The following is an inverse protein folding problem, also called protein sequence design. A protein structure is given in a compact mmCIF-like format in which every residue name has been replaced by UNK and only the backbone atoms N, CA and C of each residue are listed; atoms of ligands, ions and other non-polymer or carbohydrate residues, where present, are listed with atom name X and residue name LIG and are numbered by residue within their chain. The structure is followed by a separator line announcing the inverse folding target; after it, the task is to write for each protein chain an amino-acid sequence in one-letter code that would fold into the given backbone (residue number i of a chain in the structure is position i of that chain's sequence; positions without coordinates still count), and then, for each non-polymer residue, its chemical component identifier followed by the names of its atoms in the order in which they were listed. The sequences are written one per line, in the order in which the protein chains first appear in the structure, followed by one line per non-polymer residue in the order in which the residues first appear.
data_IF_198938620118
#
_entry.id   IF_198938620118
#
_cell.length_a   1.000
_cell.length_b   1.000
_cell.length_c   1.000
_cell.angle_alpha   90.00
_cell.angle_beta   90.00
_cell.angle_gamma   90.00
#
_symmetry.space_group_name_H-M   'P 1'
#
loop_
_entity.id
_entity.type
_entity.pdbx_description
1 polymer ?
#
# COMPACT_ATOMS: atom_id res chain seq x y z
N UNK A 1 -16.59 -17.93 -16.54
CA UNK A 1 -18.25 -17.68 -15.92
C UNK A 1 -17.63 -17.90 -14.33
N UNK A 2 -18.08 -16.72 -13.33
CA UNK A 2 -18.15 -17.05 -11.88
C UNK A 2 -19.51 -17.20 -12.06
N UNK A 3 -19.64 -18.23 -10.79
CA UNK A 3 -20.58 -18.34 -10.48
C UNK A 3 -21.17 -17.45 -9.36
N UNK A 4 -22.80 -17.13 -9.41
CA UNK A 4 -23.48 -16.27 -8.83
C UNK A 4 -23.66 -16.61 -7.14
N UNK A 5 -23.19 -15.30 -6.47
CA UNK A 5 -23.02 -15.73 -4.89
C UNK A 5 -24.71 -15.15 -4.53
N UNK A 6 -25.33 -16.37 -4.45
CA UNK A 6 -26.47 -15.59 -3.89
C UNK A 6 -26.58 -15.38 -2.08
N UNK A 7 -27.14 -14.88 -2.14
CA UNK A 7 -27.90 -14.43 -0.38
C UNK A 7 -28.21 -12.59 0.27
N UNK A 8 -28.95 -12.24 -0.43
CA UNK A 8 -29.70 -11.03 0.53
C UNK A 8 -29.54 -11.77 1.85
N UNK A 9 -29.08 -11.01 2.74
CA UNK A 9 -29.34 -10.74 4.15
C UNK A 9 -29.26 -9.69 4.45
N UNK A 10 -30.33 -8.71 4.84
CA UNK A 10 -30.37 -7.41 5.27
C UNK A 10 -29.05 -6.94 5.95
N UNK A 11 -28.63 -5.73 5.75
CA UNK A 11 -27.74 -5.36 6.71
C UNK A 11 -28.36 -4.37 7.67
N UNK A 12 -28.32 -4.94 8.71
CA UNK A 12 -28.59 -3.69 10.09
C UNK A 12 -26.99 -2.75 10.01
N UNK A 13 -27.77 -1.54 10.19
CA UNK A 13 -27.01 -0.81 10.14
C UNK A 13 -26.33 -0.81 11.43
N UNK A 14 -24.64 -0.14 11.68
CA UNK A 14 -24.76 0.34 12.66
C UNK A 14 -25.16 1.72 13.49
N UNK A 15 -25.63 1.97 14.81
CA UNK A 15 -26.30 2.48 14.72
C UNK A 15 -25.26 4.20 14.83
N UNK A 16 -25.53 5.31 14.44
CA UNK A 16 -24.47 6.28 14.79
C UNK A 16 -24.22 6.57 16.12
N UNK A 17 -25.32 6.08 17.68
CA UNK A 17 -24.56 6.09 18.67
C UNK A 17 -23.27 5.33 19.30
N UNK A 18 -23.51 4.06 18.42
CA UNK A 18 -22.37 2.96 18.37
C UNK A 18 -21.07 3.41 17.94
N UNK A 19 -21.20 4.15 17.11
CA UNK A 19 -19.95 4.74 16.31
C UNK A 19 -19.46 5.79 17.27
N UNK A 20 -20.06 6.88 17.84
CA UNK A 20 -19.85 8.28 18.54
C UNK A 20 -19.46 7.50 20.03
N UNK A 21 -20.00 6.35 20.24
CA UNK A 21 -19.46 5.71 21.81
C UNK A 21 -17.55 5.10 21.43
N UNK A 22 -17.46 4.68 20.03
CA UNK A 22 -16.19 4.04 19.94
C UNK A 22 -15.37 5.21 19.84
N UNK A 23 -15.56 6.56 18.56
CA UNK A 23 -14.84 7.69 18.71
C UNK A 23 -14.48 8.16 20.24
N UNK A 24 -15.34 8.29 21.31
CA UNK A 24 -15.25 8.66 22.56
C UNK A 24 -14.25 7.99 23.16
N UNK A 25 -14.10 6.19 23.16
CA UNK A 25 -13.25 5.50 23.55
C UNK A 25 -12.00 5.60 23.37
N UNK A 26 -11.81 5.85 21.61
CA UNK A 26 -10.24 5.97 21.03
C UNK A 26 -9.65 7.65 21.42
N UNK A 27 -10.64 8.70 22.07
CA UNK A 27 -10.08 9.74 22.35
C UNK A 27 -9.60 9.42 23.47
N UNK A 28 -10.06 9.02 24.72
CA UNK A 28 -9.90 8.40 26.00
C UNK A 28 -8.64 7.69 26.02
N UNK A 29 -8.38 6.45 25.12
CA UNK A 29 -7.55 5.56 25.23
C UNK A 29 -6.05 6.54 25.57
N UNK A 30 -4.73 5.69 27.00
CA UNK A 30 -4.24 6.50 27.32
C UNK A 30 -3.02 6.69 26.07
N UNK A 31 -1.93 7.54 25.47
CA UNK A 31 -1.31 7.39 24.47
C UNK A 31 -0.44 6.58 25.72
N UNK A 32 -0.02 5.53 25.03
CA UNK A 32 1.38 4.70 25.35
C UNK A 32 2.69 5.90 25.07
N UNK A 33 2.68 5.74 26.56
CA UNK A 33 4.25 6.16 26.93
C UNK A 33 5.35 5.50 26.51
N UNK A 34 6.15 6.20 25.60
CA UNK A 34 7.61 5.74 25.53
C UNK A 34 8.44 4.75 26.15
N UNK A 35 8.07 3.87 26.15
CA UNK A 35 8.63 3.14 27.14
C UNK A 35 10.50 3.21 27.35
N UNK A 36 11.03 3.71 28.12
CA UNK A 36 12.53 3.45 28.87
C UNK A 36 12.72 2.27 28.76
N UNK A 37 14.43 2.52 28.00
CA UNK A 37 15.38 1.53 28.11
C UNK A 37 14.77 0.30 29.11
N UNK A 38 14.89 -1.13 28.55
CA UNK A 38 15.66 -2.54 28.76
C UNK A 38 16.16 -3.46 27.63
N UNK A 39 17.29 -3.66 28.00
CA UNK A 39 18.52 -4.74 26.65
C UNK A 39 17.31 -5.07 26.14
N UNK A 40 18.07 -5.93 24.92
CA UNK A 40 18.29 -7.14 23.73
C UNK A 40 16.84 -7.85 24.51
N UNK A 41 15.64 -7.67 24.49
CA UNK A 41 14.93 -8.85 24.61
C UNK A 41 14.34 -8.98 23.32
N UNK A 42 14.58 -10.32 22.50
CA UNK A 42 13.73 -10.52 21.75
C UNK A 42 12.20 -10.31 22.10
N UNK A 43 11.68 -9.57 21.15
CA UNK A 43 10.35 -8.91 20.99
C UNK A 43 9.35 -10.70 20.70
N UNK A 44 8.43 -11.05 21.49
CA UNK A 44 7.20 -11.88 21.60
C UNK A 44 6.40 -11.48 20.34
N UNK A 45 6.25 -12.06 19.17
CA UNK A 45 5.90 -11.48 17.88
C UNK A 45 4.14 -12.03 18.56
N UNK A 46 3.37 -11.06 17.73
CA UNK A 46 2.14 -11.16 18.44
C UNK A 46 1.32 -12.92 17.81
N UNK A 47 0.21 -12.88 18.28
CA UNK A 47 0.02 -14.21 18.42
C UNK A 47 -0.18 -15.08 17.24
N UNK A 48 -0.68 -14.12 16.38
CA UNK A 48 -1.16 -14.72 14.97
C UNK A 48 0.15 -14.30 13.34
N UNK A 49 1.22 -13.51 13.76
CA UNK A 49 2.44 -13.21 13.44
C UNK A 49 2.92 -14.18 12.87
N UNK A 50 3.09 -15.40 13.22
CA UNK A 50 3.65 -16.49 12.16
C UNK A 50 2.45 -17.19 11.52
N UNK A 51 1.81 -16.53 10.55
CA UNK A 51 0.45 -16.36 9.88
C UNK A 51 1.10 -15.79 8.38
N UNK A 52 2.03 -15.00 8.94
CA UNK A 52 2.43 -14.17 7.51
C UNK A 52 4.00 -14.47 7.24
N UNK A 53 4.48 -15.02 6.30
CA UNK A 53 5.54 -15.55 6.06
C UNK A 53 6.49 -14.04 5.06
N UNK A 54 5.89 -12.59 5.05
CA UNK A 54 6.43 -11.82 5.03
C UNK A 54 7.05 -11.07 5.57
N UNK A 55 6.57 -11.15 7.07
CA UNK A 55 7.78 -10.02 7.71
C UNK A 55 8.87 -11.34 8.34
N UNK A 56 9.07 -12.53 8.20
CA UNK A 56 10.29 -12.72 8.17
C UNK A 56 11.15 -12.76 6.58
N UNK A 57 10.28 -12.75 5.41
CA UNK A 57 11.32 -12.58 4.37
C UNK A 57 11.72 -11.24 4.02
N UNK A 58 11.43 -10.23 4.92
CA UNK A 58 11.49 -8.59 5.28
C UNK A 58 12.47 -8.55 6.60
N UNK A 59 12.66 -9.23 7.29
CA UNK A 59 13.71 -9.86 8.49
C UNK A 59 12.69 -8.38 9.41
N UNK A 60 11.70 -8.15 9.23
CA UNK A 60 10.97 -6.89 9.98
C UNK A 60 10.82 -7.42 11.57
N UNK A 61 10.73 -8.66 12.15
CA UNK A 61 11.01 -8.58 13.20
C UNK A 61 12.26 -8.47 14.00
N UNK A 62 13.23 -9.30 13.60
CA UNK A 62 14.60 -8.58 13.70
C UNK A 62 14.73 -6.82 13.73
N UNK A 63 14.11 -6.56 12.49
CA UNK A 63 14.56 -4.94 12.72
C UNK A 63 13.89 -4.25 13.84
N UNK A 64 12.45 -5.00 14.44
CA UNK A 64 12.01 -4.18 15.43
C UNK A 64 12.32 -4.29 16.57
N UNK A 65 13.31 -5.47 16.90
CA UNK A 65 14.05 -5.97 17.91
C UNK A 65 15.28 -4.73 17.80
N UNK A 66 15.32 -3.90 17.30
CA UNK A 66 16.86 -3.09 17.24
C UNK A 66 16.24 -1.77 18.23
N UNK A 67 17.13 -1.64 18.95
CA UNK A 67 17.26 -0.19 20.20
C UNK A 67 18.02 0.79 19.40
N UNK A 68 17.10 1.72 18.48
CA UNK A 68 17.86 3.00 17.43
C UNK A 68 16.68 3.49 18.15
N UNK A 69 17.26 5.34 17.91
CA UNK A 69 16.21 6.30 17.84
C UNK A 69 15.45 6.43 16.55
N UNK A 70 14.27 6.66 16.66
CA UNK A 70 13.19 6.76 15.33
C UNK A 70 12.85 7.77 15.91
N UNK A 71 12.89 8.79 14.65
CA UNK A 71 11.96 10.10 14.29
C UNK A 71 10.68 9.53 13.71
N UNK A 72 9.33 10.64 13.99
CA UNK A 72 8.19 10.32 14.14
C UNK A 72 8.06 10.35 12.45
N UNK A 73 7.49 9.21 11.55
CA UNK A 73 7.54 8.85 10.52
C UNK A 73 6.04 8.35 10.48
N UNK A 74 5.20 9.46 9.10
CA UNK A 74 3.84 8.66 8.79
C UNK A 74 3.24 8.23 7.01
N UNK A 75 3.15 7.48 7.00
CA UNK A 75 2.80 6.73 5.85
C UNK A 75 1.32 7.03 5.64
N UNK A 76 0.91 7.58 4.24
CA UNK A 76 -0.10 7.69 4.02
C UNK A 76 -0.64 6.84 2.87
N UNK A 77 -1.83 6.14 3.30
CA UNK A 77 -2.47 5.11 2.79
C UNK A 77 -3.52 5.85 1.26
N UNK A 78 -3.03 5.98 0.49
CA UNK A 78 -3.72 6.42 -0.31
C UNK A 78 -4.65 4.81 -1.23
N UNK A 79 -5.99 5.03 -0.88
CA UNK A 79 -6.98 3.61 -0.46
C UNK A 79 -8.29 3.75 -0.48
N UNK A 80 -9.24 2.95 -0.73
CA UNK A 80 -10.41 2.76 -0.75
C UNK A 80 -10.90 3.36 0.73
N UNK A 81 -10.21 2.85 1.74
CA UNK A 81 -10.49 3.37 3.10
C UNK A 81 -9.64 2.94 4.24
N UNK A 82 -9.51 3.33 5.33
CA UNK A 82 -8.96 2.58 6.44
C UNK A 82 -10.07 2.40 8.02
N UNK A 83 -10.21 1.23 8.52
CA UNK A 83 -10.77 1.07 9.28
C UNK A 83 -10.02 1.21 10.50
N UNK A 84 -10.46 2.12 10.78
CA UNK A 84 -8.97 2.40 12.42
C UNK A 84 -9.50 2.09 13.53
N UNK A 85 -10.76 0.82 13.60
CA UNK A 85 -11.49 0.78 14.63
C UNK A 85 -10.79 -1.07 14.94
N UNK A 86 -10.45 -1.39 13.29
CA UNK A 86 -10.02 -3.02 14.02
C UNK A 86 -8.82 -2.84 15.20
N UNK A 87 -8.65 -4.12 16.13
CA UNK A 87 -7.77 -3.99 16.55
C UNK A 87 -6.51 -3.37 16.51
N UNK A 88 -6.00 -4.29 15.67
CA UNK A 88 -4.54 -3.71 15.71
C UNK A 88 -4.24 -2.27 15.11
N UNK A 89 -5.38 -1.64 14.63
CA UNK A 89 -4.99 -0.74 13.87
C UNK A 89 -5.46 0.89 14.98
N UNK A 90 -5.94 0.31 15.90
CA UNK A 90 -6.73 1.25 17.13
C UNK A 90 -5.47 2.30 17.57
N UNK A 91 -5.51 3.51 17.31
CA UNK A 91 -4.41 4.30 17.86
C UNK A 91 -3.09 4.52 16.92
N UNK A 92 -3.31 3.53 16.01
CA UNK A 92 -2.37 3.75 14.57
C UNK A 92 -2.36 4.63 13.66
N UNK A 93 -3.86 5.17 13.36
CA UNK A 93 -4.27 6.23 12.39
C UNK A 93 -4.26 7.59 12.92
N UNK A 94 -3.29 8.36 12.55
CA UNK A 94 -3.16 9.81 12.87
C UNK A 94 -4.80 10.70 11.92
N UNK A 95 -5.53 10.96 12.66
CA UNK A 95 -6.84 11.70 12.21
C UNK A 95 -6.76 12.85 12.10
N UNK A 96 -5.55 13.84 12.18
CA UNK A 96 -5.14 15.06 12.03
C UNK A 96 -4.59 14.93 10.17
N UNK A 97 -4.18 13.53 10.01
CA UNK A 97 -2.97 13.66 8.48
C UNK A 97 -4.49 12.89 7.59
N UNK A 98 -5.12 12.26 8.45
CA UNK A 98 -6.39 11.87 7.40
C UNK A 98 -7.69 12.59 6.97
N UNK A 99 -7.87 11.53 5.67
CA UNK A 99 -9.00 12.43 4.88
C UNK A 99 -9.45 11.55 3.75
N UNK A 100 -10.57 12.38 3.39
CA UNK A 100 -11.60 11.49 2.11
C UNK A 100 -11.19 12.43 1.19
N UNK A 101 -10.86 12.08 -0.19
CA UNK A 101 -10.57 13.07 -1.37
C UNK A 101 -12.00 12.43 -2.38
N UNK A 102 -12.74 11.49 -1.94
CA UNK A 102 -13.74 10.44 -3.39
C UNK A 102 -14.89 11.89 -3.17
N UNK A 103 -14.92 12.85 -3.02
CA UNK A 103 -16.11 13.80 -3.06
C UNK A 103 -15.78 14.44 -4.01
N UNK A 104 -15.30 14.34 -5.65
CA UNK A 104 -14.67 15.14 -6.51
C UNK A 104 -13.62 15.88 -6.50
N UNK A 105 -12.34 15.19 -5.93
CA UNK A 105 -11.68 15.86 -5.18
C UNK A 105 -11.27 16.87 -4.14
N UNK A 106 -12.39 17.07 -3.49
CA UNK A 106 -12.50 18.22 -2.37
C UNK A 106 -12.57 17.45 -0.85
N UNK A 107 -10.95 17.94 0.21
CA UNK A 107 -10.77 17.35 0.76
C UNK A 107 -12.06 17.15 2.07
N UNK A 108 -12.15 16.10 2.77
CA UNK A 108 -13.19 16.21 3.57
C UNK A 108 -12.61 14.96 4.84
N UNK A 109 -12.60 16.12 5.82
CA UNK A 109 -11.58 15.55 7.28
C UNK A 109 -12.25 14.43 8.08
N UNK A 110 -13.27 14.40 7.70
CA UNK A 110 -14.90 14.13 8.97
C UNK A 110 -14.39 12.04 8.93
N UNK A 111 -13.94 11.90 9.69
CA UNK A 111 -13.50 10.16 9.95
C UNK A 111 -14.99 9.13 9.19
N UNK A 112 -16.10 10.08 9.37
CA UNK A 112 -16.82 8.70 8.46
C UNK A 112 -16.87 8.74 6.95
N UNK A 113 -15.95 9.61 6.48
CA UNK A 113 -15.64 9.81 5.19
C UNK A 113 -14.58 9.14 4.42
N UNK A 114 -13.52 8.63 5.66
CA UNK A 114 -12.43 8.12 5.50
C UNK A 114 -12.08 6.98 5.99
N UNK A 115 -13.18 6.42 6.62
CA UNK A 115 -13.11 4.94 7.36
C UNK A 115 -14.58 4.40 7.27
N UNK A 116 -14.62 3.21 6.27
CA UNK A 116 -15.61 2.32 6.03
C UNK A 116 -15.15 0.67 5.93
N UNK A 117 -15.96 0.30 6.92
CA UNK A 117 -16.49 -0.91 7.80
C UNK A 117 -16.60 -2.08 6.15
N UNK A 118 -17.22 -1.54 5.00
CA UNK A 118 -17.30 -2.18 3.68
C UNK A 118 -16.20 -2.20 2.76
N UNK A 119 -15.32 -1.73 2.82
CA UNK A 119 -14.09 -1.83 2.34
C UNK A 119 -12.73 -2.38 3.10
N UNK A 120 -12.13 -3.18 2.92
CA UNK A 120 -11.34 -3.73 3.56
C UNK A 120 -9.65 -3.27 3.12
N UNK A 121 -9.66 -3.29 1.95
CA UNK A 121 -8.44 -3.63 0.83
C UNK A 121 -7.29 -2.19 1.75
N UNK A 122 -7.84 -1.56 1.96
CA UNK A 122 -6.96 -0.05 2.73
C UNK A 122 -6.65 -0.14 3.84
N UNK A 123 -7.53 -1.07 4.47
CA UNK A 123 -7.29 -1.38 6.07
C UNK A 123 -6.10 -2.69 6.18
N UNK A 124 -5.96 -3.62 5.03
CA UNK A 124 -5.20 -4.93 5.43
C UNK A 124 -3.87 -4.29 5.04
N UNK A 125 -3.45 -3.08 3.77
CA UNK A 125 -2.88 -2.91 3.46
C UNK A 125 -1.88 -1.15 4.49
N UNK A 126 -2.65 -0.83 5.40
CA UNK A 126 -2.44 -0.02 6.77
C UNK A 126 -1.98 -1.42 7.81
N UNK A 127 -2.80 -2.34 7.97
CA UNK A 127 -2.51 -3.42 8.80
C UNK A 127 -0.87 -4.68 8.15
N UNK A 128 -0.65 -4.38 7.01
CA UNK A 128 0.16 -4.96 6.86
C UNK A 128 2.07 -4.04 7.10
N UNK A 129 1.46 -2.57 7.08
CA UNK A 129 2.70 -2.06 7.03
C UNK A 129 2.91 -1.42 8.58
N UNK A 130 1.68 -1.18 9.78
CA UNK A 130 2.16 -0.61 10.38
C UNK A 130 1.22 -1.57 12.18
N UNK A 131 0.28 -2.54 11.85
CA UNK A 131 -0.10 -3.34 13.16
C UNK A 131 0.44 -3.26 13.87
N UNK A 132 0.06 -3.04 14.87
CA UNK A 132 0.48 -2.79 16.66
C UNK A 132 0.80 -4.25 16.94
N UNK A 133 2.13 -4.00 17.96
CA UNK A 133 2.75 -5.11 18.74
C UNK A 133 1.96 -4.63 19.90
N UNK A 134 1.17 -5.47 19.83
CA UNK A 134 0.91 -5.61 21.73
C UNK A 134 0.43 -6.69 22.19
N UNK A 135 0.22 -7.50 21.70
CA UNK A 135 -0.17 -9.28 22.39
C UNK A 135 -1.14 -9.61 21.72
N UNK A 136 -2.18 -9.04 20.42
CA UNK A 136 -2.91 -8.97 20.41
C UNK A 136 -2.53 -9.41 18.29
N UNK A 137 -3.60 -10.40 17.89
CA UNK A 137 -3.65 -10.03 16.06
C UNK A 137 -2.36 -10.55 15.52
N UNK A 138 -1.56 -9.59 14.74
CA UNK A 138 -0.19 -9.54 13.97
C UNK A 138 0.06 -8.47 14.04
N UNK A 139 1.44 -8.33 13.84
CA UNK A 139 2.77 -7.49 13.98
C UNK A 139 2.64 -6.84 12.28
N UNK A 140 2.46 -5.15 12.44
CA UNK A 140 3.10 -5.19 10.94
C UNK A 140 4.36 -5.02 10.72
N UNK A 141 4.77 -4.85 9.35
CA UNK A 141 6.46 -4.63 9.28
C UNK A 141 7.28 -3.67 10.65
N UNK A 142 6.46 -2.33 10.54
CA UNK A 142 7.06 -1.90 11.59
C UNK A 142 5.84 -1.05 12.44
N UNK A 143 5.55 -1.55 13.63
CA UNK A 143 4.61 -1.11 14.39
C UNK A 143 4.81 0.48 14.81
N UNK A 144 6.04 1.19 14.99
CA UNK A 144 6.13 2.46 15.34
C UNK A 144 5.98 3.49 14.19
N UNK A 145 5.37 3.03 13.09
CA UNK A 145 4.90 3.73 12.00
C UNK A 145 3.79 4.66 12.44
N UNK A 146 3.08 5.84 11.85
CA UNK A 146 1.70 6.52 11.75
C UNK A 146 1.22 6.06 10.67
N UNK A 147 0.07 6.05 10.75
CA UNK A 147 -0.71 5.44 9.36
C UNK A 147 -1.46 7.12 9.50
N UNK A 148 -1.86 7.72 7.74
CA UNK A 148 -2.69 8.04 7.69
C UNK A 148 -3.65 7.36 6.41
N UNK A 149 -5.06 7.82 6.82
CA UNK A 149 -5.74 7.36 5.79
C UNK A 149 -5.92 8.44 4.59
N UNK A 150 -6.04 8.20 3.47
CA UNK A 150 -6.35 8.89 2.47
C UNK A 150 -7.09 8.51 1.41
N UNK A 151 -8.42 7.86 1.85
CA UNK A 151 -9.34 7.32 0.72
C UNK A 151 -9.44 8.27 -0.38
N UNK A 152 -9.08 7.74 -1.46
CA UNK A 152 -9.06 8.15 -3.17
C UNK A 152 -9.67 7.09 -3.87
N UNK A 153 -10.82 6.83 -3.48
CA UNK A 153 -11.51 5.95 -4.22
C UNK A 153 -13.17 6.31 -3.88
N UNK A 154 -14.21 5.89 -4.95
CA UNK A 154 -15.45 6.13 -5.03
C UNK A 154 -15.97 5.19 -4.04
N UNK A 155 -16.96 6.02 -3.17
CA UNK A 155 -17.77 4.74 -2.62
C UNK A 155 -18.80 3.85 -3.30
N UNK A 156 -19.00 4.31 -4.03
CA UNK A 156 -19.73 3.87 -5.08
C UNK A 156 -18.86 3.09 -6.44
N UNK A 157 -18.57 1.83 -6.48
CA UNK A 157 -17.96 0.57 -7.21
C UNK A 157 -16.17 0.57 -6.85
N UNK A 158 -15.67 1.89 -6.26
CA UNK A 158 -14.73 1.89 -5.70
C UNK A 158 -13.59 2.23 -6.75
N UNK A 159 -13.92 3.08 -7.49
CA UNK A 159 -13.01 3.93 -8.59
C UNK A 159 -11.94 4.36 -8.03
N UNK A 160 -10.77 5.11 -9.14
CA UNK A 160 -9.82 5.66 -8.46
C UNK A 160 -9.44 7.02 -9.27
N UNK A 161 -10.34 7.78 -9.28
CA UNK A 161 -10.46 8.84 -10.73
C UNK A 161 -9.37 9.65 -9.89
N UNK A 162 -8.59 10.88 -11.10
CA UNK A 162 -7.55 11.43 -11.13
C UNK A 162 -8.22 12.40 -10.18
N UNK A 163 -9.19 13.17 -10.36
CA UNK A 163 -9.06 14.45 -9.38
C UNK A 163 -9.09 13.75 -7.66
N UNK A 164 -9.39 12.70 -7.08
CA UNK A 164 -9.42 11.94 -6.03
C UNK A 164 -7.37 11.75 -5.47
N UNK A 165 -6.89 11.05 -6.66
CA UNK A 165 -5.71 11.16 -6.70
C UNK A 165 -4.98 12.10 -6.42
N UNK A 166 -5.06 13.42 -7.65
CA UNK A 166 -4.61 14.75 -7.56
C UNK A 166 -4.45 15.43 -5.69
N UNK A 167 -5.80 15.48 -5.43
CA UNK A 167 -5.96 15.33 -3.95
C UNK A 167 -5.15 15.25 -3.10
N UNK A 168 -5.36 13.48 -3.31
CA UNK A 168 -4.73 12.66 -2.29
C UNK A 168 -2.95 12.92 -2.34
N UNK A 169 -2.31 13.42 -3.31
CA UNK A 169 -0.56 13.82 -3.42
C UNK A 169 -0.68 15.00 -2.80
N UNK A 170 -1.58 15.72 -3.25
CA UNK A 170 -1.16 17.29 -2.85
C UNK A 170 -1.75 17.29 -1.13
N UNK A 171 -2.72 16.28 -0.54
CA UNK A 171 -2.73 16.37 0.73
C UNK A 171 -1.81 15.74 1.37
N UNK A 172 -0.88 14.84 0.93
CA UNK A 172 0.44 13.91 1.64
C UNK A 172 1.20 15.15 1.33
N UNK A 173 1.57 16.05 0.27
CA UNK A 173 2.60 17.16 0.24
C UNK A 173 2.73 18.00 1.95
N UNK A 174 1.69 18.44 1.29
CA UNK A 174 0.55 20.02 2.83
C UNK A 174 0.87 19.27 3.84
N UNK A 175 0.54 18.14 4.57
CA UNK A 175 -0.11 17.08 5.73
C UNK A 175 1.54 16.75 6.26
N UNK A 176 2.95 16.84 6.16
CA UNK A 176 3.84 16.44 6.76
C UNK A 176 3.98 14.53 6.62
N UNK A 177 3.49 14.01 5.35
CA UNK A 177 3.31 12.60 5.34
C UNK A 177 4.77 12.16 4.38
N UNK A 178 5.20 11.53 5.01
CA UNK A 178 6.72 11.08 4.19
C UNK A 178 7.22 10.08 2.96
N UNK A 179 5.82 9.37 3.24
CA UNK A 179 5.89 8.36 2.46
C UNK A 179 4.64 8.32 2.17
N UNK A 180 4.64 8.08 0.94
CA UNK A 180 2.69 7.60 0.42
C UNK A 180 2.64 6.12 -0.34
N UNK A 181 1.56 5.08 0.06
CA UNK A 181 1.78 4.08 -0.86
C UNK A 181 0.04 3.79 -1.23
N UNK A 182 0.04 3.70 -2.64
CA UNK A 182 -0.65 3.34 -3.48
C UNK A 182 -0.60 2.21 -4.06
N UNK A 183 -2.37 1.73 -3.64
CA UNK A 183 -2.08 0.52 -3.75
C UNK A 183 -3.41 0.11 -5.02
N UNK A 184 -3.27 0.81 -6.51
CA UNK A 184 -4.79 0.79 -7.15
C UNK A 184 -3.83 1.35 -8.55
N UNK A 185 -4.78 1.53 -9.75
CA UNK A 185 -4.63 1.77 -11.07
C UNK A 185 -5.75 3.19 -11.13
N UNK A 186 -5.30 3.78 -11.99
CA UNK A 186 -6.54 5.04 -12.02
C UNK A 186 -7.17 4.87 -13.15
N UNK A 187 -8.23 5.50 -12.87
CA UNK A 187 -9.38 4.89 -13.41
C UNK A 187 -9.91 6.14 -14.09
N UNK A 188 -11.06 6.27 -15.33
CA UNK A 188 -11.78 4.75 -15.92
C UNK A 188 -11.07 3.93 -16.77
N UNK A 189 -10.05 4.07 -17.23
CA UNK A 189 -8.74 3.64 -17.91
C UNK A 189 -8.00 2.71 -17.65
N UNK A 190 -7.21 1.88 -17.77
CA UNK A 190 -6.66 1.19 -17.73
C UNK A 190 -5.06 1.73 -18.30
N UNK A 191 -5.14 1.88 -19.35
CA UNK A 191 -4.24 2.28 -20.29
C UNK A 191 -4.40 3.59 -20.96
N UNK A 192 -3.84 4.85 -20.32
CA UNK A 192 -4.12 6.49 -20.54
C UNK A 192 -3.30 6.56 -21.45
N UNK A 193 -4.21 7.38 -22.61
CA UNK A 193 -3.32 8.23 -23.75
C UNK A 193 -3.29 9.47 -23.97
N UNK A 194 -1.81 9.84 -23.51
CA UNK A 194 -1.36 11.16 -23.14
C UNK A 194 -1.92 12.54 -24.84
N UNK A 195 -2.37 11.55 -25.89
CA UNK A 195 -2.63 12.39 -26.86
C UNK A 195 -4.05 12.57 -27.38
N UNK A 196 -4.72 11.64 -26.26
CA UNK A 196 -6.14 12.23 -26.53
C UNK A 196 -6.90 13.13 -25.54
N UNK A 197 -7.44 14.11 -26.55
CA UNK A 197 -8.26 15.24 -25.34
C UNK A 197 -8.63 14.87 -24.54
N UNK A 198 -9.20 13.83 -24.24
CA UNK A 198 -10.05 13.31 -22.92
C UNK A 198 -9.60 13.02 -21.90
N UNK A 199 -8.55 12.47 -22.51
CA UNK A 199 -7.32 11.76 -21.19
C UNK A 199 -6.54 12.72 -20.60
N UNK A 200 -6.03 13.50 -22.07
CA UNK A 200 -4.44 14.21 -21.45
C UNK A 200 -4.74 14.84 -20.33
N UNK A 201 -5.84 15.38 -19.82
CA UNK A 201 -5.80 16.87 -18.65
C UNK A 201 -5.66 15.82 -17.38
N UNK A 202 -6.29 14.29 -17.46
CA UNK A 202 -6.25 13.86 -16.20
C UNK A 202 -5.19 13.12 -16.25
N UNK A 203 -4.41 12.50 -16.63
CA UNK A 203 -3.00 12.12 -17.06
C UNK A 203 -1.97 13.43 -16.24
N UNK A 204 -2.08 13.91 -17.02
CA UNK A 204 -0.73 15.21 -17.00
C UNK A 204 -1.44 16.39 -15.51
N UNK A 205 -3.04 16.31 -15.33
CA UNK A 205 -2.87 16.21 -13.52
C UNK A 205 -2.26 15.64 -12.93
N UNK A 206 -2.71 14.06 -12.68
CA UNK A 206 -2.08 13.09 -12.10
C UNK A 206 -0.46 13.29 -11.58
N UNK A 207 0.33 13.18 -13.09
CA UNK A 207 1.68 13.72 -13.08
C UNK A 207 1.91 14.57 -12.04
N UNK A 208 1.31 16.19 -12.59
CA UNK A 208 1.87 16.95 -11.60
C UNK A 208 1.64 17.01 -10.05
N UNK A 209 0.85 16.32 -9.96
CA UNK A 209 0.40 16.07 -8.00
C UNK A 209 1.47 15.28 -7.53
N UNK A 210 2.08 14.29 -8.40
CA UNK A 210 3.23 13.13 -8.18
C UNK A 210 4.72 14.23 -7.83
N UNK A 211 4.28 14.70 -9.08
CA UNK A 211 5.60 15.69 -9.26
C UNK A 211 5.68 16.96 -8.11
N UNK A 212 4.57 17.37 -7.90
CA UNK A 212 4.56 18.29 -6.26
C UNK A 212 4.40 17.39 -4.79
N UNK A 213 4.80 16.50 -4.87
CA UNK A 213 4.77 15.68 -3.70
C UNK A 213 6.28 15.33 -3.40
N UNK A 214 6.74 14.59 -4.39
CA UNK A 214 8.07 14.44 -4.54
C UNK A 214 9.13 15.91 -4.36
N UNK A 215 8.30 17.09 -4.81
CA UNK A 215 9.22 18.64 -4.37
C UNK A 215 8.85 18.86 -3.48
N UNK A 216 8.24 18.10 -2.42
CA UNK A 216 7.66 18.38 -1.19
C UNK A 216 8.60 17.08 -0.21
N UNK A 217 9.57 15.98 -0.59
CA UNK A 217 9.91 15.63 -0.11
C UNK A 217 9.47 14.02 0.22
N UNK A 218 8.13 13.65 -0.37
CA UNK A 218 7.37 12.95 0.01
C UNK A 218 7.91 11.63 -1.25
N UNK A 219 7.91 10.12 -0.47
CA UNK A 219 8.30 9.39 -1.27
C UNK A 219 7.57 8.41 -1.29
N UNK A 220 6.68 8.07 -2.97
CA UNK A 220 5.69 7.66 -3.47
C UNK A 220 5.85 6.36 -4.16
N UNK A 221 5.61 5.51 -2.84
CA UNK A 221 5.58 4.09 -3.52
C UNK A 221 4.42 3.27 -4.06
N UNK A 222 4.60 2.72 -5.27
CA UNK A 222 2.99 1.80 -6.13
C UNK A 222 2.85 0.40 -6.28
N UNK A 223 1.71 0.45 -6.32
CA UNK A 223 1.86 -1.15 -6.98
C UNK A 223 1.73 -1.08 -8.67
N UNK A 224 2.65 -2.34 -8.74
CA UNK A 224 3.12 -2.69 -10.18
C UNK A 224 1.51 -2.76 -11.39
N UNK A 225 0.84 -3.57 -10.39
CA UNK A 225 -0.61 -4.32 -11.25
C UNK A 225 -0.51 -5.64 -11.06
N UNK A 226 -1.80 -6.09 -11.74
CA UNK A 226 -1.68 -7.71 -11.65
C UNK A 226 -2.38 -7.84 -12.99
N UNK A 227 -1.75 -8.06 -13.86
CA UNK A 227 -2.13 -8.41 -15.74
C UNK A 227 -1.01 -9.11 -15.67
N UNK A 228 -0.34 -9.57 -15.54
CA UNK A 228 0.62 -10.19 -16.03
C UNK A 228 1.64 -9.66 -17.17
N UNK A 229 1.67 -7.99 -16.85
CA UNK A 229 1.90 -7.44 -18.33
C UNK A 229 3.38 -6.89 -17.67
N UNK A 230 4.33 -6.83 -19.48
CA UNK A 230 5.56 -5.96 -19.26
C UNK A 230 5.35 -4.36 -19.63
N UNK A 231 5.73 -3.68 -18.23
CA UNK A 231 5.46 -2.25 -18.18
C UNK A 231 6.39 -1.78 -19.22
N UNK A 232 7.47 -1.61 -19.52
CA UNK A 232 8.21 -1.47 -20.53
C UNK A 232 7.92 -1.51 -22.23
N UNK A 233 6.71 -2.58 -22.03
CA UNK A 233 6.64 -2.66 -23.34
C UNK A 233 4.68 -3.01 -23.26
N UNK A 234 4.21 -1.69 -22.85
CA UNK A 234 2.83 -1.85 -23.11
C UNK A 234 1.96 -3.04 -24.16
N UNK A 235 0.98 -3.27 -24.22
CA UNK A 235 0.36 -3.23 -25.14
C UNK A 235 -0.24 -2.31 -26.08
N UNK A 236 -0.35 -2.71 -27.78
CA UNK A 236 -0.96 -1.75 -28.33
C UNK A 236 -1.87 -1.71 -28.58
N UNK A 237 -3.12 -2.89 -28.23
CA UNK A 237 -4.71 -2.86 -28.05
C UNK A 237 -5.09 -3.19 -26.52
N UNK A 238 -6.06 -2.60 -26.35
CA UNK A 238 -7.17 -2.99 -25.04
C UNK A 238 -8.41 -2.98 -25.21
N UNK A 239 -9.19 -3.98 -24.93
CA UNK A 239 -10.20 -4.72 -24.75
C UNK A 239 -10.93 -4.52 -23.90
N UNK A 240 -10.78 -3.91 -22.64
CA UNK A 240 -11.23 -3.25 -21.13
C UNK A 240 -12.37 -2.59 -21.40
N UNK A 241 -13.28 -2.62 -20.86
CA UNK A 241 -14.21 -1.39 -20.53
C UNK A 241 -13.47 -0.40 -19.59
N UNK A 242 -13.56 0.81 -19.63
CA UNK A 242 -13.39 1.84 -18.80
C UNK A 242 -14.17 1.60 -17.59
N UNK A 243 -13.35 1.66 -16.44
CA UNK A 243 -13.63 0.94 -15.45
C UNK A 243 -14.98 1.24 -14.81
N UNK A 244 -15.81 2.45 -15.21
CA UNK A 244 -16.78 3.25 -14.64
C UNK A 244 -18.15 2.66 -15.73
N UNK A 245 -17.67 2.11 -17.02
CA UNK A 245 -19.03 1.57 -17.98
C UNK A 245 -19.03 0.64 -18.48
N UNK A 246 -20.19 0.21 -18.81
CA UNK A 246 -20.34 -1.45 -19.71
C UNK A 246 -20.46 -1.31 -20.98
N UNK A 247 -19.56 -2.70 -21.01
CA UNK A 247 -19.32 -3.03 -22.83
C UNK A 247 -17.42 -2.99 -22.96
N UNK A 248 -17.20 -3.70 -23.06
CA UNK A 248 -15.72 -3.70 -23.96
C UNK A 248 -15.20 -3.22 -25.41
N UNK A 249 -14.89 -2.43 -25.54
CA UNK A 249 -14.24 -1.65 -26.39
C UNK A 249 -12.90 -1.73 -26.80
N UNK A 250 -12.32 -2.30 -28.04
CA UNK A 250 -11.36 -2.75 -28.35
C UNK A 250 -10.77 -0.99 -28.77
N UNK A 251 -9.89 -0.98 -28.24
CA UNK A 251 -9.08 0.08 -28.10
C UNK A 251 -7.51 0.87 -28.53
N UNK A 252 -6.85 1.53 -29.37
CA UNK A 252 -5.16 1.55 -29.65
C UNK A 252 -4.97 2.06 -28.80
N UNK A 253 -4.06 1.50 -28.23
CA UNK A 253 -3.38 2.59 -26.72
C UNK A 253 -1.88 2.52 -27.09
N UNK A 254 -1.54 2.37 -28.17
CA UNK A 254 -0.18 2.92 -28.68
C UNK A 254 0.25 3.93 -28.21
N UNK A 255 1.38 4.24 -27.34
CA UNK A 255 2.26 4.96 -26.46
C UNK A 255 1.77 5.37 -25.48
N UNK A 256 0.46 4.32 -24.97
CA UNK A 256 -0.40 4.44 -23.35
C UNK A 256 0.65 4.72 -22.16
N UNK A 257 0.38 5.21 -21.25
CA UNK A 257 0.77 5.54 -19.85
C UNK A 257 -0.01 4.51 -18.84
N UNK A 258 0.68 3.59 -17.70
CA UNK A 258 -0.01 2.75 -16.94
C UNK A 258 0.07 3.49 -15.96
N UNK A 259 -1.24 4.49 -15.26
CA UNK A 259 -1.36 5.05 -13.93
C UNK A 259 -1.24 4.28 -12.72
N UNK A 260 -0.73 4.37 -11.88
CA UNK A 260 0.66 5.30 -11.12
C UNK A 260 1.74 4.87 -11.62
N UNK A 261 2.08 3.57 -11.68
CA UNK A 261 3.40 2.49 -12.11
C UNK A 261 4.38 3.70 -12.75
N UNK A 262 4.06 4.31 -13.83
CA UNK A 262 4.65 4.80 -15.23
C UNK A 262 4.95 6.04 -14.84
N UNK A 263 4.50 6.90 -13.55
CA UNK A 263 4.42 8.13 -13.58
C UNK A 263 5.92 8.45 -12.95
N UNK A 264 6.64 9.52 -13.39
CA UNK A 264 7.77 10.35 -12.87
C UNK A 264 7.77 9.88 -11.09
N UNK A 265 8.50 9.97 -10.53
CA UNK A 265 8.44 10.03 -9.26
C UNK A 265 7.95 9.27 -8.29
N UNK A 266 7.58 8.06 -8.44
CA UNK A 266 7.14 6.75 -8.16
C UNK A 266 7.78 5.89 -7.94
N UNK A 267 7.70 5.20 -7.44
CA UNK A 267 8.62 3.64 -6.82
C UNK A 267 7.47 2.72 -7.39
N UNK A 268 7.80 1.52 -8.35
CA UNK A 268 6.93 0.76 -8.47
C UNK A 268 7.49 -0.53 -7.74
N UNK A 269 6.48 -1.32 -7.55
CA UNK A 269 6.67 -2.80 -6.70
C UNK A 269 5.93 -3.91 -6.95
N UNK A 270 6.84 -4.69 -7.72
CA UNK A 270 6.62 -6.30 -8.01
C UNK A 270 5.94 -7.45 -6.93
N UNK A 271 5.09 -7.87 -7.54
CA UNK A 271 4.87 -9.28 -6.07
C UNK A 271 5.71 -10.59 -6.08
N UNK A 272 6.00 -10.82 -5.02
CA UNK A 272 6.97 -12.17 -4.69
C UNK A 272 5.31 -12.78 -4.09
N UNK A 273 5.79 -14.51 -4.22
CA UNK A 273 5.61 -15.58 -3.47
C UNK A 273 6.47 -16.59 -2.86
N UNK A 274 5.86 -16.97 -2.00
CA UNK A 274 6.95 -18.13 -1.50
C UNK A 274 6.57 -18.96 -2.35
N UNK A 275 7.43 -20.01 -2.42
CA UNK A 275 7.12 -21.77 -2.95
C UNK A 275 6.92 -22.84 -2.19
N UNK A 276 6.02 -23.60 -2.25
CA UNK A 276 5.89 -24.41 -0.86
C UNK A 276 6.75 -25.30 -0.52
N UNK A 277 6.64 -25.41 0.59
CA UNK A 277 8.29 -25.77 1.49
C UNK A 277 9.45 -24.91 2.00
N UNK A 278 9.26 -23.26 1.36
CA UNK A 278 10.69 -23.02 1.12
C UNK A 278 10.82 -22.27 2.61
N UNK A 279 12.00 -22.09 2.83
CA UNK A 279 12.03 -21.53 4.17
C UNK A 279 11.73 -19.63 3.78
N UNK A 280 11.19 -19.02 4.64
CA UNK A 280 10.80 -17.49 4.11
C UNK A 280 11.59 -16.80 4.78
N UNK A 281 12.93 -16.71 5.66
CA UNK A 281 13.93 -15.80 6.07
C UNK A 281 15.05 -16.17 4.89
N UNK A 282 15.29 -17.47 4.46
CA UNK A 282 16.68 -17.64 3.42
C UNK A 282 16.54 -18.40 2.39
N UNK A 283 14.92 -18.48 1.79
CA UNK A 283 14.47 -19.45 0.56
C UNK A 283 14.60 -18.61 -0.49
N UNK A 284 14.47 -19.55 -1.86
CA UNK A 284 14.39 -18.37 -2.94
C UNK A 284 13.23 -18.20 -3.34
N UNK A 285 12.63 -16.63 -3.65
CA UNK A 285 11.23 -16.22 -3.82
C UNK A 285 11.33 -16.45 -5.20
N UNK A 286 9.94 -16.36 -5.60
CA UNK A 286 9.49 -16.24 -6.94
C UNK A 286 8.91 -15.31 -7.21
N UNK A 287 8.36 -14.70 -8.53
CA UNK A 287 7.46 -13.36 -8.70
C UNK A 287 6.33 -14.60 -8.89
N UNK A 288 5.26 -13.72 -8.59
CA UNK A 288 3.86 -14.12 -8.68
C UNK A 288 3.43 -14.05 -10.04
N UNK A 289 3.03 -15.43 -10.73
CA UNK A 289 2.37 -14.84 -12.33
C UNK A 289 1.87 -14.46 -12.84
N UNK A 290 0.96 -13.56 -11.91
CA UNK A 290 -0.47 -12.49 -12.31
C UNK A 290 0.34 -10.90 -12.09
N UNK A 291 2.12 -10.68 -11.42
CA UNK A 291 2.43 -9.66 -11.14
C UNK A 291 2.40 -8.95 -12.35
N UNK A 292 2.48 -7.79 -12.61
CA UNK A 292 3.48 -6.41 -13.31
C UNK A 292 4.62 -6.77 -13.26
N UNK A 293 5.75 -6.66 -14.70
CA UNK A 293 7.22 -6.56 -14.22
C UNK A 293 7.79 -5.52 -15.50
N UNK A 294 9.13 -5.29 -15.88
CA UNK A 294 10.00 -4.32 -16.47
C UNK A 294 11.08 -4.21 -15.97
N UNK A 295 11.80 -4.05 -16.92
CA UNK A 295 13.47 -4.19 -16.22
C UNK A 295 13.74 -2.68 -15.78
N UNK A 296 12.81 -1.37 -16.62
CA UNK A 296 13.23 -0.32 -16.01
C UNK A 296 11.92 0.38 -15.29
N UNK A 297 10.67 -0.32 -15.28
CA UNK A 297 9.23 0.82 -14.59
C UNK A 297 9.50 -0.44 -13.80
N UNK A 298 10.09 -1.37 -12.88
CA UNK A 298 9.97 -1.89 -11.33
C UNK A 298 10.86 -1.81 -11.16
N UNK A 299 10.69 -0.66 -9.55
CA UNK A 299 12.01 -0.48 -8.86
C UNK A 299 12.36 -1.11 -7.81
N UNK A 300 11.29 -2.00 -7.52
CA UNK A 300 11.29 -3.23 -6.04
C UNK A 300 10.66 -4.38 -6.41
N UNK A 301 10.48 -5.27 -5.87
CA UNK A 301 10.30 -6.81 -5.52
C UNK A 301 9.77 -7.03 -4.28
N UNK A 302 8.00 -7.06 -3.93
CA UNK A 302 8.07 -7.49 -2.37
C UNK A 302 7.05 -8.61 -2.22
N UNK A 303 7.34 -9.16 -1.22
CA UNK A 303 6.12 -10.22 -0.94
C UNK A 303 4.41 -9.75 -1.43
N UNK A 304 3.83 -10.18 -2.05
CA UNK A 304 2.78 -9.72 -2.51
C UNK A 304 1.59 -11.01 -2.92
N UNK A 305 1.70 -12.24 -2.41
CA UNK A 305 1.05 -13.37 -2.18
C UNK A 305 1.00 -14.09 -0.64
N UNK A 306 -0.47 -14.29 -0.62
CA UNK A 306 -0.73 -14.43 0.98
C UNK A 306 -0.36 -14.04 2.24
N UNK A 307 -0.51 -12.45 2.10
CA UNK A 307 0.33 -12.12 2.72
C UNK A 307 -1.30 -11.46 4.02
N UNK A 308 -1.34 -12.04 5.33
CA UNK A 308 -1.75 -12.29 6.60
C UNK A 308 -1.99 -10.98 7.11
N UNK A 309 -3.05 -9.60 7.09
CA UNK A 309 -3.15 -8.54 7.93
C UNK A 309 -4.58 -8.93 8.12
N UNK A 310 -5.17 -7.56 9.22
CA UNK A 310 -6.32 -7.42 9.61
C UNK A 310 -6.69 -7.04 8.72
N UNK A 311 -8.91 -7.62 8.36
CA UNK A 311 -9.46 -7.04 8.22
C UNK A 311 -10.57 -6.63 8.28
N UNK A 312 -11.48 -5.85 7.34
CA UNK A 312 -13.01 -5.14 8.23
C UNK A 312 -13.75 -6.23 8.74
N UNK A 313 -14.87 -5.94 9.67
CA UNK A 313 -15.65 -6.45 10.26
C UNK A 313 -16.59 -7.19 9.36
N UNK A 314 -16.75 -6.15 7.93
CA UNK A 314 -17.43 -6.67 6.64
C UNK A 314 -17.32 -8.47 6.14
N UNK A 315 -15.82 -8.48 6.38
CA UNK A 315 -15.64 -9.80 5.75
C UNK A 315 -15.91 -11.35 6.96
N UNK A 316 -16.76 -10.94 8.02
CA UNK A 316 -16.71 -11.93 8.85
C UNK A 316 -15.89 -12.69 9.75
N UNK A 317 -14.01 -12.20 9.19
CA UNK A 317 -13.03 -12.72 9.75
C UNK A 317 -12.29 -11.23 10.52
N UNK A 318 -11.45 -11.25 11.12
CA UNK A 318 -10.54 -10.71 11.87
C UNK A 318 -9.12 -10.32 10.68
N UNK A 319 -8.86 -11.62 10.64
CA UNK A 319 -7.35 -11.41 9.65
C UNK A 319 -7.76 -12.38 8.56
N UNK A 320 -7.11 -12.17 7.29
CA UNK A 320 -6.89 -13.20 6.57
C UNK A 320 -6.22 -12.94 5.52
N UNK A 321 -5.94 -13.83 4.50
CA UNK A 321 -4.88 -13.40 3.39
C UNK A 321 -5.54 -12.18 2.08
N UNK A 322 -4.40 -11.79 1.73
CA UNK A 322 -4.84 -11.13 0.07
C UNK A 322 -3.80 -11.15 -0.57
N UNK A 323 -3.66 -11.10 -1.86
CA UNK A 323 -3.04 -11.31 -3.20
C UNK A 323 -3.08 -10.32 -3.37
N UNK A 324 -1.66 -9.58 -4.48
CA UNK A 324 -1.59 -8.43 -5.10
C UNK A 324 -0.54 -7.73 -5.18
N UNK A 325 0.23 -7.30 -6.17
CA UNK A 325 1.22 -6.10 -5.83
C UNK A 325 0.60 -4.42 -4.87
N UNK A 326 -0.49 -4.97 -4.82
CA UNK A 326 -1.51 -4.00 -3.91
C UNK A 326 -1.24 -4.39 -2.36
N UNK A 327 -0.71 -5.57 -2.09
CA UNK A 327 0.29 -6.64 -0.82
C UNK A 327 1.82 -5.70 -0.88
N UNK A 328 2.72 -6.29 -1.77
CA UNK A 328 3.64 -5.74 -2.06
C UNK A 328 4.36 -4.46 -2.07
N UNK A 329 3.54 -3.24 -2.62
CA UNK A 329 3.98 -1.79 -2.63
C UNK A 329 3.75 -1.82 -1.16
N UNK A 330 2.50 -1.67 -0.08
CA UNK A 330 2.55 -1.25 1.87
C UNK A 330 4.41 -1.87 2.27
N UNK A 331 4.37 -3.16 1.66
CA UNK A 331 5.52 -3.82 2.70
C UNK A 331 7.14 -3.38 2.32
N UNK A 332 7.03 -2.65 1.13
CA UNK A 332 8.58 -1.80 0.58
C UNK A 332 8.08 -0.38 1.21
N UNK A 333 6.94 0.19 0.84
CA UNK A 333 6.89 1.39 1.50
C UNK A 333 7.15 1.75 3.10
N UNK A 334 6.79 0.38 4.08
CA UNK A 334 7.10 0.48 5.01
C UNK A 334 8.75 0.28 5.65
N UNK A 335 9.53 -0.54 4.78
CA UNK A 335 10.93 -0.64 5.00
C UNK A 335 11.32 0.57 4.36
N UNK A 336 10.75 1.39 3.35
CA UNK A 336 11.05 2.58 3.02
C UNK A 336 11.22 3.64 4.16
N UNK A 337 9.67 3.34 4.58
CA UNK A 337 9.70 4.66 6.18
C UNK A 337 10.41 4.34 7.31
N UNK A 338 10.63 2.72 6.82
CA UNK A 338 11.73 2.50 8.06
C UNK A 338 13.34 3.20 8.75
N UNK A 339 13.62 2.99 7.05
CA UNK A 339 15.01 4.08 6.66
C UNK A 339 14.73 5.11 7.28
N UNK A 340 13.74 5.89 6.74
CA UNK A 340 13.54 7.55 6.75
C UNK A 340 13.47 7.99 8.93
N UNK A 341 12.83 6.79 9.14
CA UNK A 341 12.69 6.88 10.57
C UNK A 341 14.15 7.00 11.43
N UNK A 342 14.75 6.02 10.74
CA UNK A 342 16.62 5.54 11.64
C UNK A 342 17.30 6.74 10.62
N UNK A 343 17.08 7.28 9.75
CA UNK A 343 17.89 8.57 9.08
C UNK A 343 17.35 9.92 8.29
N UNK A 344 16.87 10.32 9.39
CA UNK A 344 16.04 11.23 9.80
C UNK A 344 16.41 12.73 8.92
N UNK A 345 18.07 12.91 8.80
CA UNK A 345 19.20 13.44 8.41
C UNK A 345 18.75 13.37 6.81
N UNK A 346 18.85 12.70 6.43
CA UNK A 346 18.33 11.95 4.70
C UNK A 346 17.17 12.21 4.09
N UNK A 347 17.40 13.11 2.82
CA UNK A 347 16.21 13.41 2.00
C UNK A 347 15.50 12.23 1.26
N UNK A 348 14.51 12.23 0.46
CA UNK A 348 13.58 11.40 -0.09
C UNK A 348 14.82 10.49 -1.23
N UNK A 349 15.56 10.90 -2.07
CA UNK A 349 16.70 10.76 -3.39
C UNK A 349 17.76 9.98 -2.18
N UNK A 350 18.11 10.06 -1.13
CA UNK A 350 19.14 9.63 -0.26
C UNK A 350 18.13 8.59 0.56
N UNK A 351 17.04 8.14 0.79
CA UNK A 351 16.52 6.92 1.11
C UNK A 351 16.24 6.63 -0.05
N UNK A 352 15.82 6.84 -1.04
CA UNK A 352 15.83 5.85 -2.05
C UNK A 352 16.84 5.15 -2.27
N UNK A 353 17.83 5.80 -2.66
CA UNK A 353 19.09 5.67 -3.06
C UNK A 353 19.88 4.33 -2.33
N UNK A 354 19.72 4.26 -1.05
CA UNK A 354 19.73 3.58 0.58
C UNK A 354 19.08 2.34 0.11
N UNK A 355 17.48 2.68 0.20
CA UNK A 355 16.98 1.22 0.06
C UNK A 355 17.55 0.43 -1.53
N UNK A 356 17.42 0.83 -2.29
CA UNK A 356 18.05 0.22 -3.38
C UNK A 356 19.58 -0.33 -3.72
N UNK A 357 20.24 0.54 -2.76
CA UNK A 357 21.08 -0.37 -2.49
C UNK A 357 21.67 -1.61 -1.87
N UNK A 358 20.63 -1.37 -0.34
CA UNK A 358 20.63 -2.50 0.49
C UNK A 358 19.72 -3.65 -0.42
N UNK A 359 18.61 -3.41 -0.96
CA UNK A 359 17.86 -4.35 -1.85
C UNK A 359 18.72 -4.81 -2.76
N UNK A 360 19.41 -4.29 -4.01
CA UNK A 360 20.73 -5.24 -4.46
C UNK A 360 21.94 -5.48 -3.67
N UNK A 361 22.16 -5.71 -2.67
CA UNK A 361 22.99 -6.78 -1.48
C UNK A 361 22.97 -7.99 -1.81
N UNK A 362 24.01 -8.63 -2.04
CA UNK A 362 23.63 -10.12 -2.71
C UNK A 362 23.06 -11.03 -2.04
N UNK A 363 23.17 -11.01 -0.73
CA UNK A 363 21.84 -11.66 0.62
C UNK A 363 20.55 -11.56 0.53
N UNK A 364 20.45 -10.26 -0.57
CA UNK A 364 18.97 -10.17 -0.84
C UNK A 364 18.67 -10.52 -2.35
N UNK A 365 19.49 -10.00 -3.00
CA UNK A 365 19.35 -10.25 -4.78
C UNK A 365 19.25 -11.90 -5.40
N UNK A 366 20.04 -12.72 -4.41
CA UNK A 366 20.50 -13.94 -4.47
C UNK A 366 19.28 -14.84 -4.34
N UNK A 367 18.22 -14.39 -3.14
CA UNK A 367 17.02 -15.03 -2.83
C UNK A 367 15.50 -14.96 -4.34
N UNK A 368 15.88 -13.98 -4.93
CA UNK A 368 15.25 -13.59 -6.11
C UNK A 368 15.53 -14.79 -7.04
N UNK A 369 14.32 -15.61 -7.22
CA UNK A 369 14.46 -16.17 -9.03
C UNK A 369 14.66 -15.85 -10.24
N UNK A 370 15.67 -15.90 -11.17
CA UNK A 370 15.32 -15.50 -12.46
C UNK A 370 14.54 -15.79 -13.47
N UNK A 371 14.03 -14.94 -14.05
CA UNK A 371 12.83 -15.46 -14.71
C UNK A 371 12.97 -15.08 -15.84
N UNK A 372 13.54 -16.24 -17.17
CA UNK A 372 13.92 -15.61 -18.56
C UNK A 372 12.59 -14.85 -19.24
N UNK A 373 12.94 -13.91 -19.61
CA UNK A 373 11.62 -12.78 -20.84
C UNK A 373 11.17 -12.04 -19.34
N UNK A 374 11.18 -11.86 -18.60
CA UNK A 374 10.25 -11.21 -17.40
C UNK A 374 11.56 -10.58 -16.02
N UNK A 375 11.71 -9.63 -16.20
CA UNK A 375 12.98 -9.08 -15.52
C UNK A 375 11.68 -7.69 -14.42
N UNK A 376 11.35 -8.59 -12.89
CA UNK A 376 10.48 -8.18 -12.40
C UNK A 376 11.13 -7.56 -10.90
N UNK A 377 12.56 -7.55 -10.66
CA UNK A 377 13.23 -7.45 -9.60
C UNK A 377 13.37 -6.26 -9.53
N UNK A 378 13.48 -5.29 -10.28
CA UNK A 378 14.31 -4.04 -9.90
C UNK A 378 15.49 -3.69 -9.03
N UNK A 379 15.58 -3.06 -8.13
CA UNK A 379 17.24 -2.83 -7.21
C UNK A 379 16.57 -4.14 -5.98
N UNK A 380 16.03 -5.03 -5.95
CA UNK A 380 15.81 -5.91 -5.63
C UNK A 380 14.72 -6.31 -4.02
N UNK A 381 14.68 -6.85 -3.42
CA UNK A 381 13.83 -7.16 -2.17
C UNK A 381 14.58 -6.02 -1.36
N UNK A 382 13.52 -5.23 -0.64
CA UNK A 382 13.89 -3.80 0.08
C UNK A 382 13.83 -4.68 1.69
N UNK A 383 15.02 -4.45 2.33
CA UNK A 383 15.40 -5.14 3.46
C UNK A 383 15.20 -4.17 4.80
#
# INVERSE_FOLDING_TARGET
RQAPVGGNEAMVPISYETRVAADAAIAAAPRSQAAQGDQDVALTPDPQTGNGWHLQALRALEAQGVDVMRAPVTVGIMDQSVDDTVPDLVGQVDHDKSVSCSFNGIPNRDPAAWRWDDATHGTHVAGSIAAKHDGVGVDGVNPTLRIAAINVASRNGGFFYPEYIVCGFVWAAEHGISVTNGSYYVDPWKYWLPNDPEQAAGQEAVQRAVDYATSKDVINVVAAGNFSTDLDNLPTTDDSAPGDTWGAHERDVTGAVYMPPKLRGTLSVSALQLPEGADPATGVLEPASWSNWGATSVDFAAPGAKIYAPLTSWYGKAYGNLYGTSQASPLAAAVIATLRQVHPEMNAEQIIALAKKQAGDPANWDRLKPVEGREYRGAGLPN
#
